data_IF_320177683333
#
_entry.id   IF_320177683333
#
_cell.length_a   1.000
_cell.length_b   1.000
_cell.length_c   1.000
_cell.angle_alpha   90.00
_cell.angle_beta   90.00
_cell.angle_gamma   90.00
#
_symmetry.space_group_name_H-M   'P 1'
#
loop_
_entity.id
_entity.type
_entity.pdbx_description
1 polymer ?
#
# COMPACT_ATOMS: atom_id res chain seq x y z
N UNK A 1 -12.48 -6.96 15.94
CA UNK A 1 -11.59 -6.03 16.47
C UNK A 1 -12.24 -4.65 15.25
N UNK A 2 -12.30 -3.63 16.13
CA UNK A 2 -12.37 -2.00 15.04
C UNK A 2 -11.35 -1.76 14.55
N UNK A 3 -11.04 -1.41 13.61
CA UNK A 3 -9.56 -0.52 13.07
C UNK A 3 -9.85 0.53 13.14
N UNK A 4 -8.31 0.94 14.16
CA UNK A 4 -8.32 2.50 14.23
C UNK A 4 -8.08 3.37 13.62
N UNK A 5 -9.10 4.35 13.07
CA UNK A 5 -9.08 5.24 12.25
C UNK A 5 -8.39 6.87 12.83
N UNK A 6 -7.81 7.20 13.80
CA UNK A 6 -7.16 8.08 14.88
C UNK A 6 -5.69 8.48 14.18
N UNK A 7 -5.38 7.50 13.41
CA UNK A 7 -3.87 7.52 12.19
C UNK A 7 -3.20 7.13 13.21
N UNK A 8 -3.17 6.72 14.33
CA UNK A 8 -2.36 5.57 15.36
C UNK A 8 -1.46 4.71 14.78
N UNK A 9 -2.20 4.08 13.93
CA UNK A 9 -0.67 2.94 13.24
C UNK A 9 0.16 3.60 12.11
N UNK A 10 -0.07 5.12 11.41
CA UNK A 10 0.61 5.38 11.13
C UNK A 10 1.52 6.15 11.73
N UNK A 11 1.81 6.84 12.45
CA UNK A 11 2.55 7.06 13.92
C UNK A 11 3.69 5.86 14.59
N UNK A 12 2.54 4.66 14.74
CA UNK A 12 3.47 3.92 14.88
C UNK A 12 4.20 3.02 13.70
N UNK A 13 3.95 3.30 12.60
CA UNK A 13 4.75 2.42 11.50
C UNK A 13 5.95 3.80 11.64
N UNK A 14 5.85 4.96 11.57
CA UNK A 14 7.20 5.75 11.23
C UNK A 14 8.06 5.81 12.66
N UNK A 15 7.31 5.61 14.37
CA UNK A 15 8.20 5.56 15.15
C UNK A 15 9.08 3.99 14.90
N UNK A 16 8.61 2.49 14.60
CA UNK A 16 8.86 1.82 13.94
C UNK A 16 10.02 1.87 13.12
N UNK A 17 9.74 2.74 12.13
CA UNK A 17 11.08 3.30 10.87
C UNK A 17 12.26 3.59 11.21
N UNK A 18 12.02 4.35 12.04
CA UNK A 18 12.84 5.58 12.90
C UNK A 18 13.93 4.85 13.50
N UNK A 19 13.02 4.09 14.54
CA UNK A 19 13.91 3.19 15.54
C UNK A 19 14.82 2.25 14.39
N UNK A 20 14.32 1.25 14.10
CA UNK A 20 15.29 0.51 12.83
C UNK A 20 16.31 1.26 12.19
N UNK A 21 16.35 2.54 11.56
CA UNK A 21 17.04 3.19 11.02
C UNK A 21 18.66 3.31 12.25
N UNK A 22 17.88 3.81 13.16
CA UNK A 22 18.49 3.85 14.45
C UNK A 22 19.40 2.60 14.46
N UNK A 23 18.60 1.26 14.92
CA UNK A 23 19.32 0.51 15.72
C UNK A 23 20.15 -0.40 14.18
N UNK A 24 20.08 -0.01 13.14
CA UNK A 24 21.11 -0.57 11.77
C UNK A 24 22.58 0.71 12.29
N UNK A 25 22.35 1.40 12.30
CA UNK A 25 23.60 2.83 12.12
C UNK A 25 24.15 2.47 13.47
N UNK A 26 23.44 2.04 14.77
CA UNK A 26 24.34 1.35 15.82
C UNK A 26 25.12 0.00 16.20
N UNK A 27 24.30 -1.04 14.89
CA UNK A 27 24.59 -2.22 15.19
C UNK A 27 25.29 -2.92 13.34
N UNK A 28 26.10 -2.51 13.78
CA UNK A 28 27.25 -2.74 12.11
C UNK A 28 26.89 -4.26 11.82
N UNK A 29 26.76 -5.38 12.52
CA UNK A 29 26.63 -6.77 12.05
C UNK A 29 25.20 -6.91 11.84
N UNK A 30 24.53 -5.96 12.56
CA UNK A 30 22.71 -6.24 11.66
C UNK A 30 22.89 -5.85 10.62
N UNK A 31 23.02 -4.63 10.75
CA UNK A 31 22.83 -3.55 9.21
C UNK A 31 23.55 -4.56 7.46
N UNK A 32 24.90 -5.25 8.12
CA UNK A 32 25.39 -5.78 7.40
C UNK A 32 24.72 -7.54 6.83
N UNK A 33 23.85 -7.65 7.93
CA UNK A 33 23.12 -8.85 7.98
C UNK A 33 21.70 -8.51 7.15
N UNK A 34 21.21 -7.93 7.14
CA UNK A 34 20.05 -7.01 6.62
C UNK A 34 20.55 -6.77 5.09
N UNK A 35 21.65 -5.82 4.88
CA UNK A 35 21.92 -6.09 3.34
C UNK A 35 22.83 -6.77 3.01
N UNK A 36 23.33 -7.65 3.58
CA UNK A 36 23.94 -8.68 2.77
C UNK A 36 25.04 -8.58 2.12
N UNK A 37 25.62 -7.43 2.93
CA UNK A 37 27.34 -7.39 2.30
C UNK A 37 27.77 -6.40 3.27
N UNK A 38 28.96 -6.63 3.36
CA UNK A 38 30.13 -5.46 4.38
C UNK A 38 30.28 -4.39 4.25
N UNK A 39 29.37 -3.90 5.16
CA UNK A 39 30.09 -2.35 4.91
C UNK A 39 31.14 -1.29 5.41
N UNK A 40 31.59 -0.26 4.83
CA UNK A 40 32.35 0.47 4.91
C UNK A 40 32.59 0.61 6.90
N UNK A 41 33.71 1.46 7.46
CA UNK A 41 32.97 2.04 9.06
C UNK A 41 32.62 2.95 9.14
N UNK A 42 32.80 3.67 8.38
CA UNK A 42 31.71 4.89 7.95
C UNK A 42 30.21 5.01 7.43
N UNK A 43 29.42 3.86 7.24
CA UNK A 43 28.32 3.79 6.35
C UNK A 43 27.36 4.22 7.46
N UNK A 44 26.09 4.92 6.97
CA UNK A 44 25.03 5.98 7.04
C UNK A 44 23.72 5.13 6.76
N UNK A 45 23.00 4.77 8.10
CA UNK A 45 21.76 4.08 7.94
C UNK A 45 20.57 5.39 8.54
N UNK A 46 19.62 5.82 7.37
CA UNK A 46 18.81 6.78 7.51
C UNK A 46 17.46 6.54 7.24
N UNK A 47 16.41 7.00 7.96
CA UNK A 47 15.10 6.84 7.62
C UNK A 47 14.86 7.81 6.82
N UNK A 48 13.96 7.81 5.90
CA UNK A 48 13.73 8.45 4.59
C UNK A 48 12.28 9.16 4.92
N UNK A 49 11.74 8.13 4.83
CA UNK A 49 10.11 8.00 4.70
C UNK A 49 9.14 8.99 4.37
N UNK A 50 7.98 8.99 4.08
CA UNK A 50 6.94 10.18 3.48
C UNK A 50 6.27 9.26 1.90
N UNK A 51 5.13 10.62 1.96
CA UNK A 51 4.58 9.86 0.35
C UNK A 51 5.74 10.05 -0.69
N UNK A 52 6.60 10.59 -0.81
CA UNK A 52 6.99 11.04 -2.10
C UNK A 52 7.89 9.79 -2.59
N UNK A 53 8.72 8.84 -1.28
CA UNK A 53 9.38 7.86 -1.47
C UNK A 53 8.68 6.56 -1.31
N UNK A 54 8.99 5.25 -2.01
CA UNK A 54 8.80 3.93 -1.72
C UNK A 54 9.99 3.20 -0.31
N UNK A 55 11.19 3.82 -0.64
CA UNK A 55 11.95 3.36 0.57
C UNK A 55 11.71 4.38 2.22
N UNK A 56 11.78 3.64 3.00
CA UNK A 56 11.35 3.62 4.19
C UNK A 56 13.06 4.63 4.91
N UNK A 57 13.08 3.36 4.53
CA UNK A 57 14.97 3.47 5.39
C UNK A 57 16.02 3.34 4.02
N UNK A 58 17.91 4.01 4.12
CA UNK A 58 18.53 3.66 3.35
C UNK A 58 19.97 3.82 4.39
N UNK A 59 20.46 2.57 3.93
CA UNK A 59 21.87 2.27 4.47
C UNK A 59 22.68 2.33 3.21
N UNK A 60 23.55 3.62 3.59
CA UNK A 60 24.47 3.97 2.89
C UNK A 60 26.25 3.61 3.06
N UNK A 61 26.82 3.16 2.71
CA UNK A 61 28.56 2.32 2.30
C UNK A 61 28.83 2.62 0.66
N UNK A 62 30.16 3.21 0.71
CA UNK A 62 31.06 3.02 -0.32
C UNK A 62 30.00 3.36 -1.65
N UNK A 63 29.60 4.40 -1.58
CA UNK A 63 29.12 5.13 -2.26
C UNK A 63 27.60 4.26 -3.18
N UNK A 64 27.63 3.15 -2.64
CA UNK A 64 26.37 2.49 -2.90
C UNK A 64 25.53 2.73 -1.52
N UNK A 65 23.86 2.91 -2.44
CA UNK A 65 23.08 2.95 -1.30
C UNK A 65 21.69 2.12 -1.36
N UNK A 66 22.20 1.48 -0.40
CA UNK A 66 20.89 0.48 -0.15
C UNK A 66 19.35 0.71 0.25
N UNK A 67 18.55 0.55 -0.42
CA UNK A 67 17.01 1.01 -0.35
C UNK A 67 16.51 0.51 0.24
N UNK A 68 15.28 0.20 1.50
CA UNK A 68 14.43 -0.49 2.07
C UNK A 68 13.03 -0.23 2.01
N UNK A 69 12.30 -0.93 2.25
CA UNK A 69 10.65 -0.31 2.33
C UNK A 69 10.61 -1.73 3.73
N UNK A 70 9.74 -0.62 4.77
CA UNK A 70 9.86 -1.73 5.44
C UNK A 70 8.16 -1.68 5.99
N UNK A 71 8.01 -3.48 5.96
CA UNK A 71 6.58 -3.82 6.77
C UNK A 71 6.56 -4.41 7.94
N UNK A 72 5.84 -3.73 9.12
CA UNK A 72 5.43 -4.36 10.10
C UNK A 72 4.36 -5.50 10.21
N UNK A 73 4.67 -5.95 10.88
CA UNK A 73 4.28 -7.88 11.68
C UNK A 73 4.01 -7.36 12.79
N UNK A 74 2.67 -7.10 13.61
CA UNK A 74 2.50 -7.41 14.75
C UNK A 74 1.39 -8.89 15.32
N UNK A 75 1.06 -9.11 16.65
CA UNK A 75 0.59 -10.15 16.75
C UNK A 75 -0.75 -9.98 16.61
N UNK A 76 -2.04 -10.68 16.11
CA UNK A 76 -2.97 -10.43 15.57
C UNK A 76 -3.51 -10.23 14.41
N UNK A 77 -2.46 -8.89 14.29
CA UNK A 77 -2.65 -8.05 13.10
C UNK A 77 -1.73 -8.38 11.34
N UNK A 78 -2.61 -8.53 11.03
CA UNK A 78 -2.34 -9.23 9.18
C UNK A 78 -1.71 -7.71 9.06
N UNK A 79 -0.41 -7.47 8.41
CA UNK A 79 0.13 -6.43 7.94
C UNK A 79 -0.83 -5.86 7.21
N UNK A 80 -0.88 -4.92 7.40
CA UNK A 80 -1.98 -4.01 6.22
C UNK A 80 -1.53 -3.56 5.06
N UNK A 81 -1.73 -2.77 3.92
CA UNK A 81 -1.13 -2.50 2.93
C UNK A 81 0.30 -3.01 2.56
N UNK A 82 0.39 -3.81 1.86
CA UNK A 82 1.64 -4.36 0.97
C UNK A 82 2.20 -2.85 0.35
N UNK A 83 1.33 -2.20 -0.27
CA UNK A 83 1.89 -0.80 -1.05
C UNK A 83 0.28 -0.16 -0.47
N UNK A 84 0.00 1.32 -0.92
CA UNK A 84 -0.54 2.25 -1.05
C UNK A 84 -0.08 2.92 -2.49
N UNK A 85 -1.51 2.75 -3.52
CA UNK A 85 -1.75 3.81 -4.99
C UNK A 85 -2.37 4.49 -4.25
N UNK A 86 -1.32 6.01 -4.44
CA UNK A 86 -1.70 7.30 -4.18
C UNK A 86 -3.05 7.45 -4.76
N UNK A 87 -4.50 7.94 -4.11
CA UNK A 87 -5.69 8.04 -4.84
C UNK A 87 -5.72 8.67 -6.51
N UNK A 88 -4.81 10.07 -6.09
CA UNK A 88 -4.64 10.84 -7.07
C UNK A 88 -3.84 9.97 -8.35
N UNK A 89 -3.30 9.03 -8.20
CA UNK A 89 -2.50 8.36 -9.30
C UNK A 89 -3.50 7.54 -10.16
N UNK A 90 -4.35 6.97 -9.24
CA UNK A 90 -5.32 6.22 -9.74
C UNK A 90 -6.47 6.95 -10.35
N UNK A 91 -7.33 7.71 -9.60
CA UNK A 91 -8.34 8.65 -9.82
C UNK A 91 -8.05 9.07 -11.16
N UNK A 92 -6.60 9.61 -11.33
CA UNK A 92 -6.42 10.48 -13.06
C UNK A 92 -5.95 9.50 -13.90
N UNK A 93 -6.51 7.94 -13.69
CA UNK A 93 -5.91 7.25 -14.80
C UNK A 93 -7.62 7.36 -15.70
N UNK A 94 -7.43 7.06 -16.99
CA UNK A 94 -8.90 6.95 -17.55
C UNK A 94 -10.06 6.45 -17.47
N UNK A 95 -9.46 5.22 -17.08
CA UNK A 95 -10.65 3.92 -16.25
C UNK A 95 -11.31 4.65 -15.39
N UNK A 96 -11.28 5.41 -14.28
CA UNK A 96 -11.99 6.47 -13.27
C UNK A 96 -12.22 7.59 -13.51
N UNK A 97 -12.45 7.67 -14.75
CA UNK A 97 -13.02 9.36 -15.30
C UNK A 97 -14.13 9.60 -15.31
N UNK A 98 -15.53 8.44 -15.22
CA UNK A 98 -16.97 8.25 -14.63
C UNK A 98 -16.95 8.83 -13.24
N UNK A 99 -16.07 8.17 -12.50
CA UNK A 99 -16.09 8.48 -10.83
C UNK A 99 -15.41 9.85 -10.73
N UNK A 100 -14.34 10.39 -11.35
CA UNK A 100 -13.87 11.57 -11.16
C UNK A 100 -15.47 12.66 -11.75
N UNK A 101 -15.92 12.73 -12.44
CA UNK A 101 -16.84 13.38 -12.97
C UNK A 101 -17.94 13.18 -11.93
N UNK A 102 -18.56 12.34 -11.85
CA UNK A 102 -19.62 12.02 -10.71
C UNK A 102 -19.14 12.84 -9.10
N UNK A 103 -17.52 12.66 -8.95
CA UNK A 103 -17.52 14.05 -7.80
C UNK A 103 -17.39 14.92 -8.32
N UNK A 104 -17.23 15.71 -9.26
CA UNK A 104 -17.24 16.47 -9.35
C UNK A 104 -18.44 17.35 -9.50
N UNK A 105 -19.49 16.98 -9.90
CA UNK A 105 -20.95 16.65 -9.89
C UNK A 105 -21.42 17.06 -8.52
N UNK A 106 -21.41 15.69 -8.03
CA UNK A 106 -22.30 15.95 -6.56
C UNK A 106 -21.34 17.31 -5.92
N UNK A 107 -19.75 17.61 -5.51
CA UNK A 107 -19.79 18.65 -5.29
C UNK A 107 -20.04 19.88 -5.52
N UNK A 108 -20.80 20.13 -6.88
CA UNK A 108 -21.61 21.27 -7.17
C UNK A 108 -23.17 21.33 -6.48
N UNK A 109 -23.45 20.02 -7.11
CA UNK A 109 -24.97 19.65 -6.53
C UNK A 109 -25.41 19.95 -5.52
N UNK A 110 -24.35 19.19 -4.32
CA UNK A 110 -24.82 18.88 -2.82
C UNK A 110 -23.90 19.69 -2.04
N UNK A 111 -23.41 21.18 -2.50
CA UNK A 111 -22.71 21.52 -1.85
C UNK A 111 -23.44 22.03 -0.29
N UNK A 112 -22.95 21.95 1.04
CA UNK A 112 -23.71 22.22 1.92
C UNK A 112 -25.01 21.73 2.50
N UNK A 113 -25.17 20.38 1.81
CA UNK A 113 -26.46 19.34 2.28
C UNK A 113 -25.55 18.58 3.16
N UNK A 114 -25.90 18.83 4.66
CA UNK A 114 -25.66 17.38 5.81
C UNK A 114 -26.23 16.10 5.35
N UNK A 115 -27.68 16.41 4.99
CA UNK A 115 -28.33 15.18 5.32
C UNK A 115 -27.81 14.22 2.99
N UNK A 116 -26.80 14.96 2.53
CA UNK A 116 -26.89 13.94 1.50
C UNK A 116 -25.74 13.67 1.63
N UNK A 117 -24.64 13.81 2.97
CA UNK A 117 -23.80 12.73 2.68
C UNK A 117 -23.53 11.56 2.01
N UNK A 118 -24.67 10.46 3.49
CA UNK A 118 -24.87 9.36 2.82
C UNK A 118 -25.12 8.80 1.48
N UNK A 119 -26.10 9.65 0.73
CA UNK A 119 -26.81 9.22 -0.34
C UNK A 119 -25.67 9.36 -0.98
N UNK A 120 -24.50 10.73 -1.42
CA UNK A 120 -23.45 10.77 -2.28
C UNK A 120 -22.31 9.73 -1.73
N UNK A 121 -22.13 9.74 -0.82
CA UNK A 121 -20.99 8.04 -0.51
C UNK A 121 -21.83 6.99 -0.89
N UNK A 122 -22.83 6.70 -1.34
CA UNK A 122 -23.40 5.47 -1.89
C UNK A 122 -23.07 5.76 -3.86
N UNK A 123 -23.34 6.36 -4.10
CA UNK A 123 -23.37 7.13 -5.24
C UNK A 123 -21.81 6.63 -5.62
N UNK A 124 -20.56 7.45 -5.38
CA UNK A 124 -19.40 7.11 -5.06
C UNK A 124 -19.25 6.31 -5.33
N UNK A 125 -19.22 5.15 -4.76
CA UNK A 125 -19.02 3.98 -4.25
C UNK A 125 -19.59 3.16 -5.22
N UNK A 126 -20.78 3.22 -5.91
CA UNK A 126 -21.68 2.30 -6.99
C UNK A 126 -20.76 2.23 -7.59
N UNK A 127 -20.70 3.69 -8.13
CA UNK A 127 -19.72 4.13 -9.65
C UNK A 127 -18.68 3.64 -9.32
N UNK A 128 -17.89 3.38 -8.40
CA UNK A 128 -16.71 3.13 -8.04
C UNK A 128 -16.11 1.37 -8.22
N UNK A 129 -17.38 1.05 -7.70
CA UNK A 129 -17.71 -0.67 -7.83
C UNK A 129 -17.69 -1.02 -9.07
N UNK A 130 -18.71 -0.11 -10.05
CA UNK A 130 -18.99 -0.66 -11.47
C UNK A 130 -17.58 -0.74 -12.22
N UNK A 131 -16.87 0.55 -12.03
CA UNK A 131 -15.63 0.69 -12.58
C UNK A 131 -14.69 -0.29 -12.47
N UNK A 132 -14.75 -1.02 -11.08
CA UNK A 132 -13.70 -1.99 -11.10
C UNK A 132 -14.32 -3.06 -11.54
N UNK A 133 -15.41 -3.39 -11.63
CA UNK A 133 -16.01 -4.59 -12.14
C UNK A 133 -15.64 -4.92 -13.48
N UNK A 134 -15.85 -3.82 -14.40
CA UNK A 134 -15.80 -3.42 -15.96
C UNK A 134 -14.29 -3.45 -16.20
N UNK A 135 -13.40 -3.41 -15.13
CA UNK A 135 -11.85 -2.95 -14.97
C UNK A 135 -11.40 -4.56 -15.91
N UNK A 136 -10.29 -4.60 -17.19
CA UNK A 136 -10.03 -5.51 -17.78
C UNK A 136 -8.65 -5.88 -17.08
N UNK A 137 -8.23 -6.95 -17.07
CA UNK A 137 -7.23 -7.15 -16.65
C UNK A 137 -5.79 -6.57 -16.99
N UNK A 138 -5.57 -6.47 -18.43
CA UNK A 138 -4.70 -5.38 -18.54
C UNK A 138 -4.56 -3.73 -18.07
N UNK A 139 -5.88 -3.32 -17.69
CA UNK A 139 -6.02 -2.26 -17.32
C UNK A 139 -5.71 -2.27 -15.71
N UNK A 140 -5.72 -3.26 -14.61
CA UNK A 140 -5.52 -4.05 -13.63
C UNK A 140 -3.83 -3.92 -13.90
N UNK A 141 -3.20 -4.35 -14.51
CA UNK A 141 -1.92 -4.87 -14.70
C UNK A 141 -1.34 -3.37 -14.73
N UNK A 142 -1.64 -2.57 -15.71
CA UNK A 142 -1.15 -1.42 -15.98
C UNK A 142 -0.89 -0.64 -14.77
N UNK A 143 -1.95 -0.98 -13.80
CA UNK A 143 -2.30 0.47 -12.79
C UNK A 143 -1.20 -0.59 -11.70
N UNK A 144 -1.16 -1.38 -11.53
CA UNK A 144 0.14 -2.28 -11.20
C UNK A 144 1.52 -2.34 -10.85
N UNK A 145 1.78 -2.42 -12.30
CA UNK A 145 2.62 -2.25 -12.83
C UNK A 145 3.37 -0.64 -12.44
N UNK A 146 2.61 0.70 -13.11
CA UNK A 146 3.02 1.84 -12.86
C UNK A 146 3.41 2.12 -11.46
N UNK A 147 2.41 1.68 -10.67
CA UNK A 147 2.56 2.01 -8.86
C UNK A 147 3.33 1.35 -7.98
N UNK A 148 3.51 0.17 -8.60
CA UNK A 148 4.15 -1.38 -7.67
C UNK A 148 5.29 -1.39 -8.34
N UNK A 149 5.01 -2.35 -9.14
CA UNK A 149 6.47 -3.16 -10.37
C UNK A 149 7.44 -2.41 -10.36
N UNK A 150 7.11 -1.44 -11.07
CA UNK A 150 7.90 -0.37 -11.43
C UNK A 150 8.73 0.57 -10.22
N UNK A 151 8.22 1.13 -9.66
CA UNK A 151 9.07 1.50 -8.37
C UNK A 151 10.12 0.90 -7.89
N UNK A 152 9.35 -0.30 -7.41
CA UNK A 152 10.13 -1.57 -6.54
C UNK A 152 11.14 -2.00 -7.42
N UNK A 153 10.99 -2.12 -8.79
CA UNK A 153 11.86 -2.57 -9.72
C UNK A 153 12.96 -1.86 -9.96
N UNK A 154 12.59 -0.97 -10.20
CA UNK A 154 13.61 0.19 -10.69
C UNK A 154 14.15 0.91 -9.86
N UNK A 155 14.23 0.75 -8.59
CA UNK A 155 15.02 1.28 -7.80
C UNK A 155 15.14 0.02 -6.80
N UNK A 156 15.36 -0.49 -6.92
CA UNK A 156 15.96 -1.90 -6.22
C UNK A 156 15.75 -2.12 -4.64
N UNK A 157 14.36 -1.57 -4.66
CA UNK A 157 14.25 -1.67 -3.38
C UNK A 157 13.89 -3.08 -2.97
N UNK A 158 14.77 -3.82 -1.57
CA UNK A 158 14.81 -4.17 -0.51
C UNK A 158 13.15 -4.09 -0.03
N UNK A 159 12.46 -5.66 0.05
CA UNK A 159 11.19 -5.38 1.24
C UNK A 159 11.67 -6.46 2.75
N UNK A 160 11.67 -5.46 3.27
CA UNK A 160 11.67 -6.18 5.15
C UNK A 160 10.34 -6.14 5.57
N UNK A 161 10.36 -6.96 6.37
CA UNK A 161 9.18 -7.70 7.09
C UNK A 161 9.45 -7.69 8.51
N UNK A 162 9.47 -6.64 9.46
CA UNK A 162 9.65 -7.04 10.74
C UNK A 162 8.67 -7.62 11.88
N UNK A 163 9.06 -9.23 11.61
CA UNK A 163 7.55 -9.83 12.75
C UNK A 163 8.09 -9.42 14.22
N UNK A 164 7.34 -8.47 15.08
CA UNK A 164 7.54 -7.91 16.20
C UNK A 164 7.29 -9.32 17.14
N UNK A 165 6.53 -10.05 16.64
CA UNK A 165 5.88 -11.60 17.37
C UNK A 165 6.67 -12.81 17.69
N UNK A 166 7.82 -12.55 16.01
CA UNK A 166 8.32 -14.03 16.35
C UNK A 166 9.97 -13.36 16.62
N UNK A 167 10.46 -11.68 17.08
CA UNK A 167 11.25 -11.35 16.69
C UNK A 167 12.20 -11.33 15.34
N UNK A 168 11.51 -11.22 14.68
CA UNK A 168 12.15 -12.55 13.23
C UNK A 168 12.17 -10.93 12.14
N UNK A 169 13.18 -10.69 11.43
CA UNK A 169 13.26 -10.03 10.38
C UNK A 169 13.12 -10.89 9.14
N UNK A 170 12.38 -10.87 7.93
CA UNK A 170 12.55 -11.28 6.73
C UNK A 170 13.06 -10.42 5.94
N UNK A 171 13.65 -10.72 4.70
CA UNK A 171 14.47 -9.84 3.87
C UNK A 171 13.84 -10.31 2.61
N UNK A 172 13.47 -9.61 1.62
CA UNK A 172 13.18 -10.41 0.01
C UNK A 172 13.98 -8.37 -0.41
N UNK A 173 15.17 -9.00 -1.15
CA UNK A 173 16.16 -8.42 -1.93
C UNK A 173 15.51 -7.77 -3.23
N UNK A 174 14.43 -8.00 -3.69
CA UNK A 174 13.81 -7.53 -4.63
C UNK A 174 12.45 -8.05 -4.69
N UNK A 175 11.52 -6.71 -5.67
CA UNK A 175 10.02 -6.98 -6.01
C UNK A 175 9.90 -8.68 -7.04
N UNK A 176 10.81 -8.61 -7.71
CA UNK A 176 10.88 -10.14 -8.40
C UNK A 176 11.30 -11.27 -7.53
N UNK A 177 11.35 -11.48 -6.74
CA UNK A 177 11.45 -12.57 -5.68
C UNK A 177 10.19 -13.27 -5.02
N UNK A 178 8.95 -11.99 -5.74
CA UNK A 178 7.50 -12.23 -5.20
C UNK A 178 6.83 -12.87 -5.69
N UNK A 179 5.58 -13.60 -5.57
CA UNK A 179 4.32 -14.50 -6.77
C UNK A 179 3.48 -13.26 -7.70
N UNK A 180 3.63 -12.03 -6.93
CA UNK A 180 3.49 -10.96 -7.75
C UNK A 180 3.78 -10.39 -8.76
N UNK A 181 5.40 -11.04 -8.59
CA UNK A 181 6.43 -10.50 -10.41
C UNK A 181 5.87 -11.36 -11.31
N UNK A 182 6.14 -12.63 -10.50
CA UNK A 182 5.59 -13.56 -11.37
C UNK A 182 4.74 -14.02 -12.77
N UNK A 183 3.33 -13.34 -11.19
CA UNK A 183 2.02 -13.37 -12.31
C UNK A 183 1.73 -11.86 -12.98
N UNK A 184 2.49 -11.00 -12.69
CA UNK A 184 3.06 -9.88 -13.91
C UNK A 184 3.94 -9.69 -15.08
N UNK A 185 5.01 -11.10 -15.04
CA UNK A 185 5.72 -11.36 -16.41
C UNK A 185 4.50 -12.32 -17.05
N UNK A 186 4.17 -13.26 -16.20
CA UNK A 186 2.92 -13.90 -17.18
C UNK A 186 2.14 -13.06 -18.02
N UNK A 187 1.88 -11.89 -17.24
CA UNK A 187 0.29 -11.14 -17.29
C UNK A 187 -0.58 -11.93 -17.27
N UNK A 188 -0.97 -12.58 -15.94
CA UNK A 188 -1.95 -13.98 -15.35
C UNK A 188 -2.98 -12.91 -15.48
N UNK A 189 -4.04 -13.42 -16.25
CA UNK A 189 -6.03 -13.19 -15.89
C UNK A 189 -6.15 -12.73 -14.68
N UNK A 190 -6.50 -11.41 -14.44
CA UNK A 190 -7.54 -11.14 -13.46
C UNK A 190 -8.58 -11.18 -13.70
N UNK A 191 -9.11 -11.57 -12.03
CA UNK A 191 -11.04 -11.52 -12.29
C UNK A 191 -10.75 -10.26 -10.51
N UNK A 192 -11.89 -10.01 -10.23
CA UNK A 192 -12.43 -9.27 -9.30
C UNK A 192 -13.16 -10.01 -8.32
N UNK A 193 -12.81 -10.79 -7.05
CA UNK A 193 -14.11 -11.17 -6.47
C UNK A 193 -14.35 -10.07 -5.20
N UNK A 194 -16.04 -10.59 -4.31
CA UNK A 194 -15.83 -10.02 -3.58
C UNK A 194 -15.54 -10.93 -2.28
N UNK A 195 -14.76 -9.70 -1.37
CA UNK A 195 -14.05 -10.58 -0.09
C UNK A 195 -15.48 -10.77 0.87
N UNK A 196 -14.65 -11.65 1.21
CA UNK A 196 -15.71 -12.62 2.35
C UNK A 196 -16.13 -11.96 3.62
N UNK A 197 -17.48 -11.49 3.76
CA UNK A 197 -17.80 -10.72 5.00
C UNK A 197 -18.42 -9.09 4.61
N UNK A 198 -18.16 -8.19 5.37
CA UNK A 198 -19.09 -7.07 5.52
C UNK A 198 -18.30 -5.42 4.44
N UNK A 199 -17.27 -5.86 3.94
CA UNK A 199 -16.66 -4.99 3.51
C UNK A 199 -17.09 -4.98 1.91
N UNK A 200 -18.40 -4.13 1.91
CA UNK A 200 -18.73 -3.88 0.31
C UNK A 200 -18.11 -3.09 -0.76
N UNK A 201 -17.20 -2.33 -0.17
CA UNK A 201 -16.44 -1.13 -0.82
C UNK A 201 -14.97 -1.89 -1.54
N UNK A 202 -14.63 -2.97 -1.10
CA UNK A 202 -13.49 -3.92 -1.91
C UNK A 202 -13.86 -5.00 -2.13
N UNK A 203 -12.59 -4.99 -3.57
CA UNK A 203 -12.54 -6.33 -4.19
C UNK A 203 -11.33 -7.05 -4.08
N UNK A 204 -11.23 -8.19 -4.01
CA UNK A 204 -10.16 -8.95 -4.11
C UNK A 204 -9.53 -9.43 -5.20
N UNK A 205 -8.37 -9.39 -5.65
CA UNK A 205 -7.66 -9.60 -6.92
C UNK A 205 -7.31 -10.89 -6.86
N UNK A 206 -7.41 -11.68 -8.17
CA UNK A 206 -7.31 -12.84 -7.97
C UNK A 206 -6.57 -13.03 -9.19
N UNK A 207 -5.77 -14.03 -9.13
CA UNK A 207 -5.17 -14.62 -10.65
C UNK A 207 -5.39 -15.84 -10.83
N UNK A 208 -5.80 -16.64 -11.69
CA UNK A 208 -5.85 -17.22 -12.61
C UNK A 208 -7.33 -18.11 -10.94
N UNK A 209 -8.22 -17.32 -10.98
CA UNK A 209 -9.20 -17.61 -9.91
C UNK A 209 -8.58 -17.56 -8.32
N UNK A 210 -7.38 -17.60 -8.13
CA UNK A 210 -7.03 -17.81 -7.10
C UNK A 210 -6.59 -16.39 -6.40
N UNK A 211 -6.98 -16.49 -4.90
CA UNK A 211 -6.58 -15.83 -4.28
C UNK A 211 -5.68 -15.48 -3.58
N UNK A 212 -4.31 -14.65 -4.31
CA UNK A 212 -2.91 -14.30 -3.46
C UNK A 212 -2.93 -13.84 -2.01
N UNK A 213 -4.17 -13.45 -1.78
CA UNK A 213 -3.83 -12.20 -0.32
C UNK A 213 -3.96 -11.07 -0.86
N UNK A 214 -4.02 -10.34 -2.22
CA UNK A 214 -4.06 -8.86 -2.74
C UNK A 214 -6.02 -8.29 -2.73
N UNK A 215 -5.63 -7.22 -2.70
CA UNK A 215 -6.88 -6.37 -2.48
C UNK A 215 -7.13 -5.00 -2.83
N UNK A 216 -7.93 -4.76 -3.79
CA UNK A 216 -7.98 -3.25 -4.35
C UNK A 216 -9.19 -2.93 -3.68
N UNK A 217 -8.65 -2.03 -2.62
CA UNK A 217 -9.93 -1.29 -1.42
C UNK A 217 -10.75 0.31 -2.51
N UNK A 218 -11.75 0.17 -2.49
CA UNK A 218 -12.30 1.88 -3.25
C UNK A 218 -12.49 1.98 -1.68
N UNK A 219 -12.17 2.80 -1.23
CA UNK A 219 -12.35 3.41 0.27
C UNK A 219 -13.20 4.90 -0.40
N UNK A 220 -14.21 5.36 -0.50
CA UNK A 220 -14.99 5.89 0.13
C UNK A 220 -14.79 6.83 1.34
N UNK A 221 -14.10 7.85 1.42
CA UNK A 221 -13.23 8.21 2.80
C UNK A 221 -14.85 9.47 3.25
N UNK A 222 -14.57 9.38 4.31
CA UNK A 222 -14.96 10.32 5.74
C UNK A 222 -14.72 11.81 5.28
N UNK A 223 -14.14 11.99 3.55
CA UNK A 223 -14.13 13.26 2.80
C UNK A 223 -15.18 13.34 2.21
N UNK A 224 -16.28 12.74 2.34
CA UNK A 224 -17.79 13.20 1.70
C UNK A 224 -17.92 14.57 2.15
N UNK A 225 -17.82 14.76 3.29
CA UNK A 225 -18.55 15.76 4.46
C UNK A 225 -17.35 17.33 3.93
N UNK A 226 -16.36 16.82 3.48
CA UNK A 226 -15.56 18.17 2.95
C UNK A 226 -15.38 17.72 1.86
N UNK A 227 -15.89 16.95 1.06
CA UNK A 227 -16.35 17.60 -0.60
C UNK A 227 -17.47 18.49 -0.82
N UNK A 228 -18.49 17.82 0.36
CA UNK A 228 -20.08 18.91 -0.01
C UNK A 228 -19.84 20.84 1.05
N UNK A 229 -18.73 20.84 0.94
CA UNK A 229 -17.64 21.76 2.26
C UNK A 229 -18.58 21.76 3.78
N UNK A 230 -18.96 20.66 4.01
CA UNK A 230 -20.04 20.69 5.13
C UNK A 230 -18.82 20.00 6.36
N UNK A 231 -17.67 19.88 6.19
CA UNK A 231 -16.57 19.69 7.70
C UNK A 231 -15.19 20.96 6.98
N UNK A 232 -14.91 21.33 7.69
CA UNK A 232 -13.41 21.83 7.43
C UNK A 232 -12.75 20.73 7.61
N UNK A 233 -11.54 20.79 6.52
CA UNK A 233 -10.30 20.04 6.09
C UNK A 233 -9.83 19.48 7.21
N UNK A 234 -9.91 18.39 8.32
CA UNK A 234 -9.14 18.02 9.64
C UNK A 234 -7.89 17.79 8.74
N UNK A 235 -6.41 18.80 8.74
CA UNK A 235 -5.25 18.71 8.38
C UNK A 235 -4.47 17.27 8.65
N UNK A 236 -5.63 16.05 8.87
CA UNK A 236 -4.34 15.48 8.75
C UNK A 236 -5.01 13.35 8.53
N UNK A 237 -6.49 13.47 7.77
CA UNK A 237 -6.57 12.33 6.82
C UNK A 237 -7.91 12.54 6.03
N UNK A 238 -8.41 13.34 6.00
CA UNK A 238 -9.67 13.65 4.90
C UNK A 238 -8.91 13.17 3.52
N UNK A 239 -8.87 12.55 2.80
CA UNK A 239 -8.83 11.85 1.01
C UNK A 239 -10.10 12.27 1.02
N UNK A 240 -10.30 13.45 0.46
CA UNK A 240 -11.88 13.43 -0.30
C UNK A 240 -12.09 13.23 -1.29
N UNK A 241 -11.26 12.20 -1.83
CA UNK A 241 -11.19 11.11 -3.30
C UNK A 241 -11.05 9.95 -3.23
N UNK A 242 -12.17 8.81 -3.75
CA UNK A 242 -11.82 7.41 -3.72
C UNK A 242 -10.09 6.94 -4.09
N UNK A 243 -10.00 6.06 -2.89
CA UNK A 243 -8.49 5.76 -2.82
C UNK A 243 -8.90 4.50 -2.83
N UNK A 244 -7.87 4.29 -3.84
CA UNK A 244 -7.34 2.46 -4.14
C UNK A 244 -6.23 1.89 -3.47
N UNK A 245 -6.53 1.40 -2.81
CA UNK A 245 -5.44 0.13 -2.06
C UNK A 245 -5.15 -0.60 -2.32
N UNK A 246 -4.22 -0.94 -2.57
CA UNK A 246 -3.64 -2.49 -3.02
C UNK A 246 -3.40 -3.10 -1.83
N UNK A 247 -3.87 -4.22 -0.70
CA UNK A 247 -3.98 -4.33 0.51
C UNK A 247 -3.24 -5.95 -0.11
N UNK A 248 -2.91 -6.46 1.07
CA UNK A 248 -2.04 -7.79 1.16
C UNK A 248 -3.16 -8.21 2.79
N UNK A 249 -4.16 -9.71 2.42
CA UNK A 249 -4.92 -9.97 3.32
C UNK A 249 -3.62 -10.61 4.63
N UNK A 250 -2.80 -11.35 3.98
CA UNK A 250 -2.10 -12.48 4.67
C UNK A 250 -0.76 -12.41 4.33
N UNK A 251 0.26 -11.90 5.47
CA UNK A 251 1.74 -11.98 5.69
C UNK A 251 2.12 -12.95 5.52
N UNK A 252 1.71 -14.10 6.15
CA UNK A 252 2.40 -15.32 6.14
C UNK A 252 2.46 -16.01 4.81
N UNK A 253 1.20 -15.88 4.38
CA UNK A 253 0.96 -16.16 3.24
C UNK A 253 2.11 -15.66 1.70
N UNK A 254 1.91 -14.45 2.00
CA UNK A 254 2.90 -13.74 1.31
C UNK A 254 4.73 -14.50 1.57
N UNK A 255 5.30 -14.28 2.55
CA UNK A 255 6.23 -15.24 3.23
C UNK A 255 6.75 -15.77 2.23
N UNK A 256 5.69 -17.35 2.85
CA UNK A 256 5.30 -18.19 2.20
C UNK A 256 5.98 -18.34 0.69
N UNK A 257 5.28 -17.43 -0.38
CA UNK A 257 4.86 -17.40 -1.58
C UNK A 257 6.37 -16.62 -2.55
N UNK A 258 7.18 -16.31 -1.59
CA UNK A 258 8.59 -15.60 -1.69
C UNK A 258 9.45 -16.25 -2.30
N UNK A 259 10.46 -16.76 -3.17
CA UNK A 259 11.65 -16.60 -3.36
C UNK A 259 12.93 -16.16 -2.28
N UNK A 260 13.49 -17.06 -2.07
CA UNK A 260 15.32 -16.59 -1.31
C UNK A 260 14.86 -15.74 -0.42
N UNK A 261 14.44 -15.92 0.64
CA UNK A 261 13.81 -15.15 1.66
C UNK A 261 15.07 -15.69 2.89
N UNK A 262 15.73 -14.39 2.72
CA UNK A 262 16.82 -14.35 4.49
C UNK A 262 15.76 -14.01 5.37
N UNK A 263 16.35 -14.71 6.26
CA UNK A 263 15.83 -14.66 7.69
C UNK A 263 16.97 -14.02 9.07
N UNK A 264 16.62 -13.19 9.73
CA UNK A 264 17.49 -12.57 10.44
C UNK A 264 17.21 -12.25 11.22
#
# INVERSE_FOLDING_TARGET
>A
MAFRTDGSSHKSGVKREVKLANDFQNNKVLAEAIVNTKLSTDYVSQHIGGTTHKEDITITSNGTTHKISLKKKEKGICVGSFDWINSSKVTSSEVFKEVRELYSECRVKYHGEKDKVEHVRKLINDQSNQTLENMTSEQVWSILEKNIINPYKNSNIMLLIDDISSNKIYCIDSIKETELYDHYLKRTPITLANPSGKAKSSRVIMFDEKNIGLRIRVVSNNGIGALLGIKKKSSSNSNSKPTVKVQQDNVSGFIKKCKNIRVV
#
